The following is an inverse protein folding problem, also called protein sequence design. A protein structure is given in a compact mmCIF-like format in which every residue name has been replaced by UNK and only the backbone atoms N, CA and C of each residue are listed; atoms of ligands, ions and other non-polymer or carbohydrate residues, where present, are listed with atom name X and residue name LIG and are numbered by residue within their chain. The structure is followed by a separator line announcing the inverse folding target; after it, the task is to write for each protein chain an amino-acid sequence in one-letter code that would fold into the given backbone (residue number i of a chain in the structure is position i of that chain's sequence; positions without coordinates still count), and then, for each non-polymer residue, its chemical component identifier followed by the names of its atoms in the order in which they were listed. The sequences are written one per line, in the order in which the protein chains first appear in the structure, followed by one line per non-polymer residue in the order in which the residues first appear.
data_IF_181574477946
#
_entry.id   IF_181574477946
#
_cell.length_a   1.000
_cell.length_b   1.000
_cell.length_c   1.000
_cell.angle_alpha   90.00
_cell.angle_beta   90.00
_cell.angle_gamma   90.00
#
_symmetry.space_group_name_H-M   'P 1'
#
loop_
_entity.id
_entity.type
_entity.pdbx_description
1 polymer ?
#
# COMPACT_ATOMS: atom_id res chain seq x y z
N UNK A 1 4.92 -8.66 31.66
CA UNK A 1 4.99 -7.02 32.18
C UNK A 1 4.09 -6.55 31.67
N UNK A 2 3.30 -6.03 32.47
CA UNK A 2 1.85 -5.24 32.16
C UNK A 2 2.17 -3.62 32.51
N UNK A 3 1.71 -3.12 31.18
CA UNK A 3 1.67 -1.40 31.07
C UNK A 3 0.05 -1.19 31.36
N UNK A 4 0.29 -0.48 32.59
CA UNK A 4 -0.77 0.49 32.84
C UNK A 4 -1.33 2.00 32.37
N UNK A 5 -1.76 2.20 31.23
CA UNK A 5 -1.47 3.71 30.71
C UNK A 5 -3.26 4.58 31.18
N UNK A 6 -2.62 5.77 32.32
CA UNK A 6 -4.00 6.26 32.62
C UNK A 6 -3.65 7.87 31.88
N UNK A 7 -4.91 7.87 31.56
CA UNK A 7 -5.39 9.24 30.50
C UNK A 7 -6.49 9.24 29.93
N UNK A 8 -7.37 10.56 29.54
CA UNK A 8 -8.22 10.62 28.87
C UNK A 8 -8.24 10.30 26.85
N UNK A 9 -9.26 9.92 26.76
CA UNK A 9 -9.16 9.36 25.06
C UNK A 9 -7.98 8.43 24.60
N UNK A 10 -8.11 8.22 23.17
CA UNK A 10 -7.47 7.29 23.00
C UNK A 10 -6.23 7.77 22.23
N UNK A 11 -4.77 7.37 22.61
CA UNK A 11 -3.51 7.38 21.96
C UNK A 11 -2.30 6.59 21.40
N UNK A 12 -2.44 6.62 20.57
CA UNK A 12 -1.20 5.25 19.94
C UNK A 12 0.58 5.27 21.07
N UNK A 13 0.36 4.19 21.64
CA UNK A 13 1.85 3.76 21.91
C UNK A 13 2.71 3.03 21.63
N UNK A 14 3.88 2.85 21.90
CA UNK A 14 4.84 2.33 21.04
C UNK A 14 5.60 1.79 22.60
N UNK A 15 6.11 0.31 22.78
CA UNK A 15 6.37 0.01 24.22
C UNK A 15 7.92 -0.42 23.42
N UNK A 16 9.11 -0.12 23.79
CA UNK A 16 10.35 -0.73 23.44
C UNK A 16 10.68 -1.36 24.79
N UNK A 17 11.02 -2.43 24.35
CA UNK A 17 11.94 -3.37 25.21
C UNK A 17 13.57 -3.83 24.86
N UNK A 18 14.22 -3.27 25.58
CA UNK A 18 15.98 -3.40 25.20
C UNK A 18 16.41 -4.64 26.01
N UNK A 19 17.76 -5.29 25.31
CA UNK A 19 17.98 -6.22 25.53
C UNK A 19 18.64 -6.59 27.31
N UNK A 20 18.64 -5.38 27.64
CA UNK A 20 19.09 -4.94 28.46
C UNK A 20 17.97 -4.86 29.82
N UNK A 21 16.95 -5.57 29.42
CA UNK A 21 15.31 -5.17 30.06
C UNK A 21 14.81 -3.91 29.96
N UNK A 22 15.64 -2.85 29.80
CA UNK A 22 15.25 -1.32 29.99
C UNK A 22 13.91 -2.10 29.18
N UNK A 23 12.93 -0.67 29.68
CA UNK A 23 11.34 -0.76 28.99
C UNK A 23 11.24 1.16 28.58
N UNK A 24 11.24 1.30 27.52
CA UNK A 24 11.09 2.70 26.89
C UNK A 24 9.47 2.75 26.40
N UNK A 25 8.18 4.10 26.88
CA UNK A 25 7.21 3.67 26.42
C UNK A 25 7.39 5.30 25.45
N UNK A 26 6.86 4.90 24.18
CA UNK A 26 7.26 6.05 22.91
C UNK A 26 5.23 6.82 23.33
N UNK A 27 4.73 7.69 22.90
CA UNK A 27 4.17 8.27 22.11
C UNK A 27 4.07 9.82 21.71
N UNK A 28 3.33 9.56 20.60
CA UNK A 28 2.91 11.30 20.48
C UNK A 28 3.09 12.21 20.78
N UNK A 29 3.37 13.40 20.75
CA UNK A 29 2.99 14.89 21.82
C UNK A 29 1.56 15.59 21.60
N UNK A 30 1.08 15.30 22.70
CA UNK A 30 -0.05 16.02 22.74
C UNK A 30 -0.23 16.93 21.61
N UNK A 31 -1.17 16.61 20.66
CA UNK A 31 -1.60 17.54 19.70
C UNK A 31 -1.36 17.19 18.34
N UNK A 32 -0.62 16.33 18.41
CA UNK A 32 0.25 15.78 17.39
C UNK A 32 -0.83 14.64 16.38
N UNK A 33 -1.72 13.68 16.41
CA UNK A 33 -3.16 13.69 16.04
C UNK A 33 -3.77 14.82 15.05
N UNK A 34 -3.81 16.17 16.07
CA UNK A 34 -4.68 17.05 15.39
C UNK A 34 -3.78 17.69 13.95
N UNK A 35 -4.14 16.90 12.98
CA UNK A 35 -3.54 17.44 11.48
C UNK A 35 -4.80 18.19 11.74
N UNK A 36 -4.47 19.57 12.15
CA UNK A 36 -5.65 20.56 11.90
C UNK A 36 -6.62 20.94 10.22
N UNK A 37 -6.56 20.09 9.49
CA UNK A 37 -6.98 20.44 8.00
C UNK A 37 -8.06 19.78 7.92
N UNK A 38 -9.67 20.05 7.76
CA UNK A 38 -10.30 18.95 7.15
C UNK A 38 -9.84 18.50 5.99
N UNK A 39 -10.19 17.00 5.99
CA UNK A 39 -10.02 15.92 4.97
C UNK A 39 -10.29 17.10 3.07
N UNK A 40 -9.26 16.87 2.25
CA UNK A 40 -9.76 17.16 1.27
C UNK A 40 -10.69 16.53 0.89
N UNK A 41 -11.51 17.00 0.22
CA UNK A 41 -13.21 16.57 -1.13
C UNK A 41 -12.44 15.55 -2.29
N UNK A 42 -13.44 14.97 -2.47
CA UNK A 42 -13.32 14.14 -3.68
C UNK A 42 -12.71 14.45 -4.64
N UNK A 43 -13.22 15.97 -5.19
CA UNK A 43 -12.63 16.33 -6.04
C UNK A 43 -11.17 17.36 -5.59
N UNK A 44 -10.95 17.49 -4.43
CA UNK A 44 -9.49 18.27 -4.52
C UNK A 44 -8.39 16.74 -4.15
N UNK A 45 -8.73 16.23 -3.81
CA UNK A 45 -7.70 14.39 -3.89
C UNK A 45 -7.78 14.07 -5.01
N UNK A 46 -8.69 14.31 -6.02
CA UNK A 46 -8.23 14.27 -7.77
C UNK A 46 -7.39 14.69 -8.50
N UNK A 47 -7.54 16.30 -7.82
CA UNK A 47 -7.02 17.12 -8.31
C UNK A 47 -5.33 17.44 -7.78
N UNK A 48 -5.22 17.40 -6.76
CA UNK A 48 -3.99 17.74 -6.12
C UNK A 48 -3.31 16.34 -6.49
N UNK A 49 -3.53 15.04 -6.84
CA UNK A 49 -2.66 13.63 -7.18
C UNK A 49 -2.85 13.62 -8.98
N UNK A 50 -3.92 14.82 -9.39
CA UNK A 50 -4.11 13.85 -10.73
C UNK A 50 -4.80 12.47 -11.23
N UNK A 51 -5.29 11.92 -9.91
CA UNK A 51 -6.44 11.18 -10.05
C UNK A 51 -7.15 10.61 -11.82
N UNK A 52 -6.96 9.73 -12.50
CA UNK A 52 -7.86 9.78 -13.57
C UNK A 52 -9.38 9.29 -13.19
N UNK A 53 -10.21 9.34 -13.42
CA UNK A 53 -12.13 8.94 -13.40
C UNK A 53 -12.32 10.14 -11.64
N UNK A 54 -13.50 9.83 -11.72
CA UNK A 54 -14.11 10.41 -10.11
C UNK A 54 -14.04 9.27 -9.08
N UNK A 55 -13.92 9.65 -8.28
CA UNK A 55 -13.94 8.72 -6.96
C UNK A 55 -15.54 8.90 -6.71
N UNK A 56 -15.98 7.14 -7.07
CA UNK A 56 -17.43 7.12 -7.04
C UNK A 56 -17.61 6.97 -5.63
N UNK A 57 -19.10 7.44 -5.51
CA UNK A 57 -19.76 7.33 -4.14
C UNK A 57 -19.72 8.47 -3.06
N UNK A 58 -20.52 8.38 -1.98
CA UNK A 58 -20.16 9.17 -0.57
C UNK A 58 -18.93 9.38 0.00
N UNK A 59 -17.85 9.53 -0.39
CA UNK A 59 -16.96 9.33 0.92
C UNK A 59 -17.02 9.69 2.40
N UNK A 60 -16.36 9.19 3.43
CA UNK A 60 -16.37 10.27 4.68
C UNK A 60 -14.77 10.48 5.09
N UNK A 61 -14.86 11.17 5.90
CA UNK A 61 -13.58 11.92 6.02
C UNK A 61 -12.93 11.15 6.33
N UNK A 62 -12.64 9.87 7.41
CA UNK A 62 -11.34 9.50 7.46
C UNK A 62 -11.10 8.62 6.60
N UNK A 63 -12.00 8.37 5.64
CA UNK A 63 -11.56 7.22 3.72
C UNK A 63 -10.55 8.43 3.00
N UNK A 64 -11.38 9.53 3.10
CA UNK A 64 -10.45 10.82 2.50
C UNK A 64 -9.08 11.29 3.00
N UNK A 65 -9.16 10.93 4.36
CA UNK A 65 -7.62 11.20 4.91
C UNK A 65 -7.02 9.86 4.57
N UNK A 66 -7.04 8.83 4.75
CA UNK A 66 -6.28 7.36 4.30
C UNK A 66 -5.82 7.42 3.28
N UNK A 67 -6.67 8.17 2.08
CA UNK A 67 -6.62 8.26 0.76
C UNK A 67 -5.52 8.71 0.50
N UNK A 68 -5.76 10.41 1.08
CA UNK A 68 -4.53 11.43 0.88
C UNK A 68 -3.29 11.21 1.46
N UNK A 69 -3.28 10.34 3.05
CA UNK A 69 -1.88 10.51 3.12
C UNK A 69 -1.19 9.12 2.63
N UNK A 70 -1.76 8.04 1.72
CA UNK A 70 -1.46 7.58 1.16
C UNK A 70 -0.81 7.68 -0.66
N UNK A 71 -1.41 8.87 -0.72
CA UNK A 71 -1.16 9.21 -1.91
C UNK A 71 0.20 9.80 -1.87
N UNK A 72 0.15 10.79 -0.81
CA UNK A 72 1.38 11.83 -0.14
C UNK A 72 2.96 11.06 -0.04
N UNK A 73 2.65 9.49 0.38
CA UNK A 73 3.87 9.17 0.41
C UNK A 73 4.51 8.40 -0.37
N UNK A 74 3.95 9.00 -1.83
CA UNK A 74 4.01 8.26 -3.01
C UNK A 74 5.37 9.52 -3.90
N UNK A 75 6.42 8.88 -4.52
CA UNK A 75 7.25 9.50 -4.93
C UNK A 75 6.58 10.10 -6.43
N UNK A 76 6.58 11.33 -7.24
CA UNK A 76 6.30 11.71 -8.23
C UNK A 76 6.10 10.51 -9.43
N UNK A 77 7.35 9.76 -9.63
CA UNK A 77 7.59 8.58 -10.36
C UNK A 77 6.13 7.46 -10.08
N UNK A 78 6.52 7.53 -9.08
CA UNK A 78 5.08 6.30 -8.47
C UNK A 78 3.60 7.14 -8.68
N UNK A 79 3.67 8.29 -8.38
CA UNK A 79 2.52 8.70 -8.38
C UNK A 79 1.27 8.76 -10.09
N UNK A 80 2.61 8.58 -11.10
CA UNK A 80 2.23 8.35 -12.50
C UNK A 80 1.92 7.02 -12.50
N UNK A 81 1.95 6.22 -12.33
CA UNK A 81 1.56 5.28 -12.73
C UNK A 81 0.14 4.50 -11.67
N UNK A 82 0.24 5.38 -10.66
CA UNK A 82 -1.32 5.05 -9.42
C UNK A 82 -2.03 6.11 -10.67
N UNK A 83 -1.73 7.52 -10.98
CA UNK A 83 -2.64 8.18 -11.67
C UNK A 83 -3.88 7.35 -12.72
N UNK A 84 -3.21 6.42 -13.35
CA UNK A 84 -3.67 5.39 -14.26
C UNK A 84 -4.85 4.04 -13.79
N UNK A 85 -5.05 3.97 -12.65
CA UNK A 85 -5.64 3.04 -11.72
C UNK A 85 -7.05 3.72 -11.08
N UNK A 86 -8.40 3.25 -11.66
CA UNK A 86 -9.66 3.16 -11.32
C UNK A 86 -9.60 3.04 -9.70
N UNK A 87 -9.63 4.29 -8.58
CA UNK A 87 -10.27 4.51 -7.36
C UNK A 87 -11.69 3.99 -7.03
N UNK A 88 -12.31 3.06 -6.27
CA UNK A 88 -13.93 2.74 -6.30
C UNK A 88 -13.81 2.49 -4.51
N UNK A 89 -14.86 2.96 -4.33
CA UNK A 89 -15.04 2.91 -2.84
C UNK A 89 -16.54 1.61 -3.09
N UNK A 90 -16.23 0.32 -2.06
CA UNK A 90 -17.72 -0.55 -1.68
C UNK A 90 -17.40 -0.13 -0.37
N UNK A 91 -19.43 -0.71 0.18
CA UNK A 91 -20.02 -0.32 1.78
C UNK A 91 -18.91 -1.83 2.38
N UNK A 92 -18.46 -2.72 1.32
CA UNK A 92 -18.43 -3.52 2.66
C UNK A 92 -17.19 -4.40 1.59
N UNK A 93 -16.54 -5.56 1.90
CA UNK A 93 -15.58 -6.57 1.41
C UNK A 93 -16.46 -7.33 0.92
N UNK A 94 -16.18 -8.24 -0.18
CA UNK A 94 -17.79 -9.20 -0.78
C UNK A 94 -17.05 -10.59 -0.09
N UNK A 95 -16.16 -11.06 0.24
CA UNK A 95 -15.98 -12.11 1.28
C UNK A 95 -16.52 -11.77 2.23
N UNK A 96 -17.39 -10.71 2.79
CA UNK A 96 -17.22 -10.19 3.90
C UNK A 96 -16.37 -10.20 5.23
N UNK A 97 -15.58 -10.08 4.72
CA UNK A 97 -14.15 -9.99 5.84
C UNK A 97 -14.04 -8.11 6.15
N UNK A 98 -14.91 -7.84 6.86
CA UNK A 98 -15.13 -6.54 7.55
C UNK A 98 -13.86 -5.77 7.98
N UNK A 99 -12.83 -6.61 8.49
CA UNK A 99 -11.87 -6.02 8.86
C UNK A 99 -10.51 -5.54 7.32
N UNK A 100 -11.10 -5.51 6.35
CA UNK A 100 -10.52 -5.51 4.91
C UNK A 100 -10.71 -4.07 4.68
N UNK A 101 -9.40 -3.11 4.82
CA UNK A 101 -9.52 -1.49 4.30
C UNK A 101 -9.44 -1.23 2.73
N UNK A 102 -8.94 -1.96 2.23
CA UNK A 102 -8.77 -2.00 0.71
C UNK A 102 -8.53 -3.32 0.17
N UNK A 103 -8.51 -3.72 -1.32
CA UNK A 103 -8.32 -4.62 -2.18
C UNK A 103 -7.78 -3.70 -3.77
N UNK A 104 -6.40 -4.19 -3.78
CA UNK A 104 -6.60 -4.17 -5.95
C UNK A 104 -7.11 -5.58 -6.09
N UNK A 105 -7.90 -5.05 -7.26
CA UNK A 105 -8.23 -5.98 -8.21
C UNK A 105 -8.04 -5.96 -9.62
N UNK A 106 -7.23 -6.74 -10.53
CA UNK A 106 -7.16 -6.49 -11.83
C UNK A 106 -7.92 -7.88 -13.27
N UNK A 107 -8.86 -7.25 -13.47
CA UNK A 107 -9.35 -8.08 -14.79
C UNK A 107 -9.02 -7.74 -16.18
N UNK A 108 -8.41 -8.79 -16.67
CA UNK A 108 -7.71 -8.19 -18.11
C UNK A 108 -6.80 -6.37 -17.69
N UNK A 109 -7.43 -5.85 -18.55
CA UNK A 109 -6.41 -4.42 -18.55
C UNK A 109 -7.39 -3.61 -17.55
N UNK A 110 -8.37 -3.93 -16.93
CA UNK A 110 -9.07 -3.04 -15.73
C UNK A 110 -8.58 -3.55 -14.44
N UNK A 111 -7.72 -2.53 -13.75
CA UNK A 111 -7.31 -2.48 -12.27
C UNK A 111 -8.22 -1.11 -11.61
N UNK A 112 -8.55 -1.80 -10.56
CA UNK A 112 -9.35 -0.96 -9.37
C UNK A 112 -8.82 -1.26 -8.24
N UNK A 113 -8.43 -0.12 -7.34
CA UNK A 113 -8.53 -0.34 -5.99
C UNK A 113 -9.36 0.56 -5.79
N UNK A 114 -10.13 -0.75 -4.44
CA UNK A 114 -11.39 -0.79 -3.46
C UNK A 114 -11.03 -0.06 -1.85
N UNK A 115 -11.39 0.54 -2.28
CA UNK A 115 -11.73 0.96 -0.34
C UNK A 115 -12.76 0.81 0.20
N UNK A 116 -12.92 -0.17 1.47
CA UNK A 116 -13.94 -0.72 2.19
C UNK A 116 -14.33 -0.01 2.84
N UNK A 117 -15.54 0.60 3.55
CA UNK A 117 -15.79 1.38 4.49
C UNK A 117 -16.13 0.82 5.88
N UNK A 118 -16.35 -0.70 5.53
CA UNK A 118 -15.59 -1.39 6.98
C UNK A 118 -14.96 -1.78 7.77
N UNK A 119 -13.60 -1.87 6.63
CA UNK A 119 -12.26 -2.06 7.56
C UNK A 119 -12.49 -0.36 8.32
N UNK A 120 -12.14 0.44 7.33
CA UNK A 120 -11.79 2.04 7.56
C UNK A 120 -11.89 2.39 9.12
N UNK A 121 -13.94 1.93 9.41
CA UNK A 121 -14.61 1.99 10.20
C UNK A 121 -14.03 0.71 11.50
N UNK A 122 -14.06 0.12 11.57
CA UNK A 122 -13.52 -1.43 12.17
C UNK A 122 -11.89 -1.02 12.95
N UNK A 123 -11.07 -0.11 12.06
CA UNK A 123 -9.41 0.87 12.05
C UNK A 123 -9.62 1.20 13.41
N UNK A 124 -9.84 1.79 14.80
CA UNK A 124 -9.72 2.11 15.64
C UNK A 124 -9.04 2.60 16.54
N UNK A 125 -7.97 1.49 16.25
CA UNK A 125 -6.16 1.50 17.17
C UNK A 125 -5.35 0.60 16.47
N UNK A 126 -5.53 0.49 15.46
CA UNK A 126 -4.36 0.00 14.79
C UNK A 126 -3.05 1.45 14.37
N UNK A 127 -2.14 1.26 14.46
CA UNK A 127 -1.36 1.78 13.72
C UNK A 127 -0.15 1.37 13.53
N UNK A 128 0.43 1.98 12.32
CA UNK A 128 2.04 1.31 12.05
C UNK A 128 3.08 2.54 11.70
N UNK A 129 4.05 2.75 11.43
CA UNK A 129 5.15 3.58 11.53
C UNK A 129 6.12 3.94 12.47
N UNK A 130 6.57 5.34 12.27
CA UNK A 130 7.22 6.28 13.67
C UNK A 130 6.47 6.25 14.95
N UNK A 131 6.86 5.89 16.05
CA UNK A 131 6.44 5.72 16.88
C UNK A 131 5.47 7.05 17.37
N UNK A 132 6.51 8.06 17.34
CA UNK A 132 6.29 10.05 17.28
C UNK A 132 5.21 10.52 16.47
N UNK A 133 5.47 9.31 15.35
CA UNK A 133 4.13 10.04 13.95
C UNK A 133 3.47 9.05 13.59
N UNK A 134 2.54 7.88 14.18
CA UNK A 134 2.48 7.04 13.99
C UNK A 134 1.12 6.93 12.83
N UNK A 135 0.61 6.59 11.80
CA UNK A 135 -0.07 6.22 10.47
C UNK A 135 -1.04 5.37 10.80
N UNK A 136 -2.01 5.54 10.53
CA UNK A 136 -3.12 4.28 10.37
C UNK A 136 -2.92 3.19 9.73
N UNK A 137 -3.58 1.91 10.72
CA UNK A 137 -3.45 0.83 9.79
C UNK A 137 -3.88 0.66 8.40
N UNK A 138 -5.08 1.75 8.29
CA UNK A 138 -6.01 1.84 6.68
C UNK A 138 -4.62 2.35 5.76
N UNK A 139 -4.31 3.51 6.21
CA UNK A 139 -2.50 3.88 5.44
C UNK A 139 -2.04 2.89 4.95
N UNK A 140 -1.79 2.02 5.69
CA UNK A 140 -0.62 0.87 5.23
C UNK A 140 -1.05 0.10 4.11
N UNK A 141 -2.78 -0.27 4.63
CA UNK A 141 -3.64 -1.15 3.87
C UNK A 141 -3.78 -0.90 2.37
N UNK A 142 -4.09 0.63 2.04
CA UNK A 142 -4.09 1.78 1.03
C UNK A 142 -2.36 1.31 0.16
N UNK A 143 -1.60 1.16 0.39
CA UNK A 143 -0.14 1.29 0.20
C UNK A 143 0.35 -0.10 0.12
N UNK A 144 0.09 -0.82 0.44
CA UNK A 144 0.02 -2.44 0.25
C UNK A 144 -0.25 -2.80 -0.80
N UNK A 145 -1.72 -2.02 -1.39
CA UNK A 145 -2.76 -2.60 -2.49
C UNK A 145 -2.35 -1.52 -4.02
N UNK A 146 -1.76 -0.56 -3.31
CA UNK A 146 -0.82 0.23 -4.25
C UNK A 146 0.50 -0.93 -5.05
N UNK A 147 0.90 -1.62 -3.97
CA UNK A 147 2.15 -2.62 -4.18
C UNK A 147 2.02 -3.31 -5.47
N UNK A 148 0.67 -4.01 -4.92
CA UNK A 148 -0.07 -4.84 -5.85
C UNK A 148 -0.16 -4.37 -7.02
N UNK A 149 -0.39 -3.14 -7.53
CA UNK A 149 -0.78 -2.11 -8.77
C UNK A 149 0.59 -2.34 -9.55
N UNK A 150 2.13 -2.10 -8.98
CA UNK A 150 2.98 -1.99 -9.24
C UNK A 150 3.58 -3.15 -9.48
N UNK A 151 3.69 -4.42 -9.06
CA UNK A 151 3.81 -5.76 -8.84
C UNK A 151 3.30 -5.99 -10.32
N UNK A 152 1.72 -5.76 -10.86
CA UNK A 152 1.12 -6.64 -11.76
C UNK A 152 0.61 -5.26 -12.89
N UNK A 153 1.73 -4.50 -12.76
CA UNK A 153 2.01 -3.49 -13.90
C UNK A 153 1.96 -4.12 -15.40
N UNK A 154 3.14 -4.75 -15.64
CA UNK A 154 3.86 -5.75 -16.43
C UNK A 154 2.69 -5.98 -17.28
N UNK A 155 1.41 -7.12 -16.32
CA UNK A 155 0.57 -8.00 -16.58
C UNK A 155 -0.24 -6.93 -17.50
N UNK A 156 -0.99 -6.18 -16.78
CA UNK A 156 -2.20 -5.10 -16.90
C UNK A 156 -1.77 -4.33 -18.33
N UNK A 157 -0.71 -4.27 -18.72
CA UNK A 157 0.03 -3.40 -19.74
C UNK A 157 0.03 -4.20 -21.12
N UNK A 158 -0.09 -5.88 -21.16
CA UNK A 158 0.11 -7.18 -21.85
C UNK A 158 -1.37 -7.22 -22.12
N UNK A 159 -2.20 -6.90 -20.78
CA UNK A 159 -3.69 -7.15 -21.59
C UNK A 159 -4.60 -6.37 -21.97
N UNK A 160 -4.25 -4.90 -21.68
CA UNK A 160 -4.34 -3.61 -22.62
C UNK A 160 -4.03 -3.88 -23.76
N UNK A 161 -2.99 -4.12 -24.07
CA UNK A 161 -2.34 -4.39 -25.59
C UNK A 161 -3.25 -5.85 -26.12
N UNK A 162 -4.04 -6.27 -25.42
CA UNK A 162 -4.91 -7.81 -26.04
C UNK A 162 -6.10 -7.26 -26.10
N UNK A 163 -6.74 -6.30 -25.42
CA UNK A 163 -7.79 -6.08 -26.04
C UNK A 163 -8.23 -4.85 -26.86
N UNK A 164 -7.06 -4.42 -27.05
CA UNK A 164 -7.01 -3.06 -28.21
C UNK A 164 -6.46 -4.26 -29.58
N UNK A 165 -5.80 -5.15 -29.31
CA UNK A 165 -5.50 -6.12 -30.47
C UNK A 165 -7.54 -6.63 -31.20
N UNK A 166 -7.81 -6.92 -30.03
CA UNK A 166 -9.24 -7.95 -30.54
C UNK A 166 -8.59 -9.07 -30.66
N UNK A 167 -9.59 -9.80 -31.75
CA UNK A 167 -9.44 -10.66 -32.15
C UNK A 167 -8.43 -11.65 -32.21
N UNK A 168 -6.80 -10.61 -32.66
CA UNK A 168 -5.67 -11.49 -32.63
C UNK A 168 -4.92 -11.44 -31.42
N UNK A 169 -5.47 -11.12 -30.26
CA UNK A 169 -4.53 -11.17 -28.88
C UNK A 169 -4.75 -12.53 -28.21
N UNK A 170 -4.37 -13.30 -28.82
CA UNK A 170 -4.08 -14.71 -27.76
C UNK A 170 -2.84 -14.68 -27.02
N UNK A 171 -1.64 -14.34 -28.11
CA UNK A 171 -0.19 -14.33 -27.51
C UNK A 171 -0.36 -13.32 -26.66
N UNK A 172 -0.55 -12.33 -26.76
CA UNK A 172 -1.03 -11.39 -25.23
C UNK A 172 -1.80 -11.20 -24.44
N UNK A 173 -2.42 -12.58 -24.09
CA UNK A 173 -3.49 -12.48 -23.34
C UNK A 173 -2.22 -13.54 -22.37
N UNK A 174 -1.47 -14.48 -23.28
CA UNK A 174 -0.33 -15.26 -22.81
C UNK A 174 0.55 -14.93 -22.45
N UNK A 175 1.47 -13.96 -22.33
CA UNK A 175 1.86 -13.01 -22.24
C UNK A 175 1.72 -12.58 -20.97
N UNK A 176 0.16 -11.80 -20.96
CA UNK A 176 -0.40 -11.33 -19.70
C UNK A 176 -0.40 -12.13 -18.58
N UNK A 177 -1.00 -13.63 -18.96
CA UNK A 177 -0.90 -14.44 -17.41
C UNK A 177 0.28 -14.86 -16.83
N UNK A 178 1.60 -15.28 -18.13
CA UNK A 178 2.90 -15.19 -17.43
C UNK A 178 3.34 -14.19 -16.52
N UNK A 179 3.17 -13.05 -17.24
CA UNK A 179 3.87 -11.99 -16.04
C UNK A 179 2.38 -11.41 -14.91
N UNK A 180 1.17 -11.87 -14.66
CA UNK A 180 0.80 -12.28 -13.52
C UNK A 180 1.21 -12.79 -12.36
N UNK A 181 1.92 -14.23 -13.30
CA UNK A 181 2.33 -15.24 -11.96
C UNK A 181 3.97 -14.77 -11.89
N UNK A 182 4.75 -14.25 -13.06
CA UNK A 182 5.84 -13.72 -12.53
C UNK A 182 6.41 -12.56 -13.03
N UNK A 183 5.94 -11.85 -12.54
CA UNK A 183 6.41 -10.34 -13.26
C UNK A 183 8.03 -9.63 -12.73
N UNK A 184 8.50 -8.93 -13.79
CA UNK A 184 10.17 -8.28 -13.53
C UNK A 184 10.15 -7.69 -12.39
N UNK A 185 9.37 -6.79 -11.68
CA UNK A 185 9.62 -6.18 -10.51
C UNK A 185 9.75 -7.24 -9.01
N UNK A 186 8.75 -8.75 -9.31
CA UNK A 186 8.84 -9.47 -8.24
C UNK A 186 10.10 -10.42 -8.44
N UNK A 187 10.26 -10.51 -9.68
CA UNK A 187 11.55 -11.07 -9.73
C UNK A 187 13.07 -10.68 -9.43
N UNK A 188 12.87 -9.26 -9.40
CA UNK A 188 13.89 -8.20 -9.11
C UNK A 188 14.09 -8.22 -7.62
N UNK A 189 13.05 -8.07 -6.47
CA UNK A 189 12.36 -8.28 -5.39
C UNK A 189 13.17 -9.60 -5.06
N UNK A 190 12.80 -10.56 -5.23
CA UNK A 190 13.02 -11.80 -4.87
C UNK A 190 14.77 -11.92 -5.09
N UNK A 191 15.26 -11.82 -6.00
CA UNK A 191 16.53 -11.33 -5.75
C UNK A 191 17.07 -10.39 -4.69
N UNK A 192 16.56 -9.48 -4.34
CA UNK A 192 16.85 -8.16 -3.51
C UNK A 192 16.73 -8.94 -1.95
N UNK A 193 15.53 -9.94 -1.64
CA UNK A 193 14.97 -10.58 -0.66
C UNK A 193 16.43 -11.18 -0.26
N UNK A 194 16.58 -11.86 -1.48
CA UNK A 194 17.82 -13.21 -0.86
C UNK A 194 17.38 -14.48 0.38
N UNK A 195 16.32 -14.86 -0.33
CA UNK A 195 15.41 -16.60 0.15
C UNK A 195 15.35 -16.05 1.60
N UNK A 196 15.48 -14.94 2.26
CA UNK A 196 14.90 -13.92 3.48
C UNK A 196 13.72 -14.53 3.69
N UNK A 197 12.62 -14.73 4.73
CA UNK A 197 11.07 -14.38 4.86
C UNK A 197 10.89 -13.12 4.61
N UNK A 198 9.45 -13.07 4.04
CA UNK A 198 9.02 -11.66 4.13
C UNK A 198 9.13 -11.02 5.55
N UNK A 199 9.13 -9.40 5.53
CA UNK A 199 9.00 -8.57 6.56
C UNK A 199 8.09 -9.00 7.81
N UNK A 200 6.60 -9.38 7.57
CA UNK A 200 5.25 -9.83 8.21
C UNK A 200 4.84 -11.11 8.02
N UNK A 201 4.59 -11.81 9.26
CA UNK A 201 3.81 -13.42 8.93
C UNK A 201 2.56 -13.01 7.85
N UNK A 202 2.14 -12.00 7.56
CA UNK A 202 1.11 -11.80 6.22
C UNK A 202 2.04 -12.03 4.66
N UNK A 203 3.09 -11.32 5.05
CA UNK A 203 4.11 -11.26 3.83
C UNK A 203 4.47 -12.70 3.46
N UNK A 204 4.23 -13.57 4.60
CA UNK A 204 5.07 -14.72 3.95
C UNK A 204 3.78 -16.03 3.50
N UNK A 205 2.90 -15.41 3.42
CA UNK A 205 1.51 -16.01 2.70
C UNK A 205 2.07 -16.57 0.98
N UNK A 206 2.49 -15.12 0.33
CA UNK A 206 3.26 -15.68 -0.84
C UNK A 206 4.17 -14.51 -1.14
N UNK A 207 4.99 -14.67 -2.62
CA UNK A 207 5.83 -13.98 -3.09
C UNK A 207 5.26 -12.23 -3.20
N UNK A 208 3.92 -12.30 -3.95
CA UNK A 208 3.16 -11.28 -4.47
C UNK A 208 2.95 -10.28 -2.81
N UNK A 209 1.92 -10.94 -1.72
CA UNK A 209 2.13 -10.29 -0.59
C UNK A 209 3.61 -9.86 0.22
N UNK A 210 4.27 -10.80 -0.08
CA UNK A 210 6.08 -10.36 0.60
C UNK A 210 6.20 -9.29 -0.31
N UNK A 211 6.03 -9.10 -1.54
CA UNK A 211 6.14 -7.72 -2.09
C UNK A 211 5.76 -6.80 -1.77
N UNK A 212 4.19 -6.72 -1.45
CA UNK A 212 3.11 -5.56 -1.31
C UNK A 212 3.41 -5.20 -0.01
N UNK A 213 3.48 -5.71 1.17
CA UNK A 213 4.26 -6.07 2.50
C UNK A 213 4.96 -4.82 2.71
N UNK A 214 6.44 -5.47 1.86
CA UNK A 214 7.69 -4.66 1.68
C UNK A 214 7.60 -3.28 1.29
N UNK A 215 6.57 -2.90 0.12
CA UNK A 215 6.08 -1.61 -0.38
C UNK A 215 6.02 -0.42 0.55
N UNK A 216 4.28 -1.18 0.98
CA UNK A 216 4.08 -0.73 2.20
C UNK A 216 4.99 -0.45 3.12
N UNK A 217 5.35 -1.17 3.57
CA UNK A 217 6.77 -0.71 4.65
C UNK A 217 7.68 0.30 4.12
N UNK A 218 8.11 -0.06 3.55
CA UNK A 218 8.92 1.29 2.44
C UNK A 218 8.45 2.54 2.84
N UNK A 219 7.44 2.65 2.71
CA UNK A 219 5.99 4.21 2.27
C UNK A 219 6.38 4.83 3.51
N UNK A 220 5.75 3.75 4.69
CA UNK A 220 4.42 3.82 6.21
C UNK A 220 5.48 3.80 7.24
N UNK A 221 6.80 2.92 7.18
CA UNK A 221 7.66 2.43 7.84
C UNK A 221 9.37 2.05 7.70
N UNK A 222 10.00 3.05 6.98
CA UNK A 222 11.34 2.38 6.32
C UNK A 222 12.26 2.27 7.56
N UNK A 223 12.10 2.77 8.63
CA UNK A 223 12.83 2.42 9.45
C UNK A 223 12.58 0.83 9.52
N UNK A 224 11.68 0.08 10.03
CA UNK A 224 11.18 -0.97 9.71
C UNK A 224 12.24 -1.72 8.55
N UNK A 225 11.33 -1.50 7.53
CA UNK A 225 11.93 -1.87 6.37
C UNK A 225 13.70 -2.54 6.45
N UNK A 226 14.33 -0.83 6.84
CA UNK A 226 15.90 -0.92 6.93
C UNK A 226 16.15 -1.46 8.14
N UNK A 227 15.60 -1.72 9.52
CA UNK A 227 16.21 -3.32 10.38
C UNK A 227 15.76 -4.38 9.76
N UNK A 228 14.29 -5.02 9.48
CA UNK A 228 14.55 -6.36 8.99
C UNK A 228 14.75 -6.71 7.51
N UNK A 229 15.08 -5.95 6.81
CA UNK A 229 15.20 -6.20 5.27
C UNK A 229 16.31 -5.11 4.65
N UNK A 230 17.19 -4.92 4.87
CA UNK A 230 18.32 -3.82 4.74
C UNK A 230 18.34 -3.92 3.21
N UNK A 231 18.64 -4.84 2.46
CA UNK A 231 18.90 -5.31 0.85
C UNK A 231 17.79 -4.68 0.11
N UNK A 232 16.46 -5.26 0.72
CA UNK A 232 14.94 -4.39 0.05
C UNK A 232 14.97 -2.78 0.03
N UNK A 233 15.23 -3.03 1.55
CA UNK A 233 15.13 -1.15 2.04
C UNK A 233 16.36 -0.59 0.80
N UNK A 234 16.92 -1.07 0.45
CA UNK A 234 18.26 -0.49 -0.27
C UNK A 234 17.72 -0.20 -2.23
N UNK A 235 16.99 -1.32 -1.99
CA UNK A 235 16.61 -1.91 -3.68
C UNK A 235 15.21 -0.82 -3.85
N UNK A 236 14.48 -1.13 -3.18
CA UNK A 236 13.17 0.34 -2.78
C UNK A 236 13.93 2.10 -2.87
N UNK A 237 15.05 2.21 -2.29
CA UNK A 237 15.40 3.57 -2.02
C UNK A 237 16.58 3.71 -3.20
N UNK A 238 16.68 2.23 -4.08
CA UNK A 238 17.47 2.95 -5.24
C UNK A 238 16.39 3.12 -6.30
N UNK A 239 15.42 3.15 -6.36
CA UNK A 239 13.65 3.16 -7.68
C UNK A 239 13.73 2.14 -8.26
N UNK A 240 14.63 0.46 -7.61
CA UNK A 240 14.46 -0.73 -8.14
C UNK A 240 13.15 -1.19 -8.35
N UNK A 241 12.22 -0.95 -8.02
CA UNK A 241 10.76 -1.30 -8.29
C UNK A 241 9.97 -0.39 -10.35
N UNK A 242 10.61 0.86 -9.91
CA UNK A 242 10.05 1.80 -10.98
C UNK A 242 11.21 1.15 -12.28
N UNK A 243 12.33 0.86 -12.05
CA UNK A 243 13.04 0.40 -13.43
C UNK A 243 13.16 -1.15 -13.72
N UNK A 244 12.69 -2.06 -12.90
CA UNK A 244 12.10 -2.89 -13.48
C UNK A 244 11.14 -2.88 -14.26
N UNK A 245 10.05 -2.22 -13.80
CA UNK A 245 9.10 -1.73 -14.74
C UNK A 245 9.15 -0.70 -16.10
N UNK A 246 10.39 -0.15 -16.32
CA UNK A 246 11.04 0.38 -17.16
C UNK A 246 11.64 -0.29 -18.22
N UNK A 247 12.09 -1.43 -17.85
CA UNK A 247 13.13 -2.25 -18.15
C UNK A 247 12.64 -3.22 -19.80
N UNK A 248 10.78 -2.64 -19.54
CA UNK A 248 10.02 -3.43 -20.31
C UNK A 248 9.77 -2.05 -21.72
N UNK A 249 10.00 -1.45 -21.65
CA UNK A 249 10.51 0.04 -22.28
C UNK A 249 11.48 0.18 -23.64
N UNK A 250 12.35 -0.92 -23.56
CA UNK A 250 13.55 -0.88 -24.59
C UNK A 250 13.49 -2.22 -24.88
#
# INVERSE_FOLDING_TARGET
MRVRVAGKGSVPVTVQQGLDGSVRVLSPRRGGRDRDGAALSEEGIRDRFKLRGRLPGTWHEAERRALTEALELLAPDELELVRRIVWDREGRARNGDESRAALYEMKGCRAVIYLYSSGVRADRFRFVGDPIAPKSAVVHAIVHEIGHAFEQAAARRAYCAAEKAGARSGALVDEGNRLSDRSPVLDQYLRALRDLPAPTDYGNASSHESFAESFALFHVDPAALLRTRPAVHAWFAAGGHLRALGALDD
#
